data_IF_089053219747
#
_entry.id   IF_089053219747
#
_cell.length_a   1.000
_cell.length_b   1.000
_cell.length_c   1.000
_cell.angle_alpha   90.00
_cell.angle_beta   90.00
_cell.angle_gamma   90.00
#
_symmetry.space_group_name_H-M   'P 1'
#
loop_
_entity.id
_entity.type
_entity.pdbx_description
1 polymer ?
#
# COMPACT_ATOMS: atom_id res chain seq x y z
N UNK A 1 -10.10 -10.59 9.19
CA UNK A 1 -9.78 -11.90 8.17
C UNK A 1 -8.81 -10.60 7.14
N UNK A 2 -7.88 -11.59 6.68
CA UNK A 2 -6.89 -10.63 5.85
C UNK A 2 -7.89 -11.65 4.15
N UNK A 3 -7.97 -10.85 3.43
CA UNK A 3 -8.17 -11.32 1.39
C UNK A 3 -7.21 -10.80 1.33
N UNK A 4 -6.59 -11.51 -0.01
CA UNK A 4 -5.79 -10.83 -0.59
C UNK A 4 -6.45 -10.85 -2.36
N UNK A 5 -6.51 -10.09 -2.46
CA UNK A 5 -7.30 -10.38 -4.05
C UNK A 5 -6.69 -9.69 -4.84
N UNK A 6 -6.28 -10.59 -6.57
CA UNK A 6 -5.71 -10.04 -7.16
C UNK A 6 -6.60 -9.20 -8.18
N UNK A 7 -7.00 -8.19 -8.72
CA UNK A 7 -7.34 -7.84 -9.61
C UNK A 7 -7.30 -8.05 -11.57
N UNK A 8 -7.89 -8.21 -12.35
CA UNK A 8 -8.02 -8.33 -13.60
C UNK A 8 -8.16 -6.80 -13.95
N UNK A 9 -7.95 -5.83 -15.30
CA UNK A 9 -8.08 -4.56 -15.10
C UNK A 9 -9.50 -4.29 -16.10
N UNK A 10 -10.06 -3.21 -15.37
CA UNK A 10 -11.06 -2.23 -16.05
C UNK A 10 -11.61 -1.02 -16.10
N UNK A 11 -12.09 -0.35 -16.85
CA UNK A 11 -11.66 1.00 -17.37
C UNK A 11 -12.34 2.38 -16.86
N UNK A 12 -11.11 3.06 -16.01
CA UNK A 12 -11.72 4.19 -15.76
C UNK A 12 -12.83 4.83 -15.41
N UNK A 13 -13.29 5.47 -13.91
CA UNK A 13 -13.68 6.35 -13.81
C UNK A 13 -13.20 7.60 -12.60
N UNK A 14 -13.04 8.59 -13.18
CA UNK A 14 -12.55 9.86 -12.28
C UNK A 14 -13.37 10.30 -11.37
N UNK A 15 -12.71 11.49 -10.89
CA UNK A 15 -12.81 12.39 -9.56
C UNK A 15 -12.90 11.92 -8.07
N UNK A 16 -11.59 12.50 -8.01
CA UNK A 16 -12.10 12.85 -6.56
C UNK A 16 -11.34 14.11 -5.91
N UNK A 17 -12.11 14.94 -5.71
CA UNK A 17 -11.70 16.25 -4.82
C UNK A 17 -10.95 16.43 -3.99
N UNK A 18 -10.05 17.12 -3.46
CA UNK A 18 -9.33 18.06 -2.25
C UNK A 18 -9.06 16.85 -1.19
N UNK A 19 -8.57 16.57 -1.06
CA UNK A 19 -7.18 15.99 -0.11
C UNK A 19 -5.47 16.31 -1.08
N UNK A 20 -4.92 17.20 -0.98
CA UNK A 20 -3.30 18.01 -1.99
C UNK A 20 -2.47 16.71 -2.18
N UNK A 21 -2.67 16.28 -3.50
CA UNK A 21 -2.07 14.89 -4.07
C UNK A 21 -0.48 15.43 -3.94
N UNK A 22 0.38 15.22 -3.71
CA UNK A 22 1.91 15.34 -3.11
C UNK A 22 2.33 14.95 -1.63
N UNK A 23 1.91 14.67 -0.83
CA UNK A 23 2.58 14.32 0.84
C UNK A 23 3.46 13.35 0.03
N UNK A 24 4.97 13.86 0.16
CA UNK A 24 5.94 13.13 0.76
C UNK A 24 5.88 12.26 2.00
N UNK A 25 6.43 11.52 2.32
CA UNK A 25 6.69 10.58 3.34
C UNK A 25 8.12 10.22 3.29
N UNK A 26 8.89 9.65 4.78
CA UNK A 26 9.98 8.91 4.64
C UNK A 26 9.14 7.27 5.05
N UNK A 27 9.76 6.36 4.35
CA UNK A 27 9.40 4.86 5.03
C UNK A 27 10.81 4.30 5.33
N UNK A 28 10.99 4.01 6.69
CA UNK A 28 11.99 3.14 6.88
C UNK A 28 11.88 1.36 6.83
N UNK A 29 11.71 1.31 5.58
CA UNK A 29 12.03 -0.37 5.72
C UNK A 29 13.21 -1.04 6.02
N UNK A 30 13.36 -1.15 7.39
CA UNK A 30 14.43 -1.78 8.29
C UNK A 30 15.60 -2.91 7.59
N UNK A 31 15.43 -2.94 5.85
CA UNK A 31 16.38 -3.45 5.09
C UNK A 31 17.37 -3.02 4.44
N UNK A 32 19.06 -3.08 5.31
CA UNK A 32 20.12 -1.73 4.77
C UNK A 32 19.69 -0.44 3.97
N UNK A 33 20.10 0.68 4.54
CA UNK A 33 20.23 1.73 4.77
C UNK A 33 20.17 2.88 3.38
N UNK A 34 18.58 2.72 3.22
CA UNK A 34 18.53 2.73 1.68
C UNK A 34 17.07 3.33 1.96
N UNK A 35 16.59 4.88 2.22
CA UNK A 35 15.62 5.06 2.58
C UNK A 35 14.64 5.60 1.40
N UNK A 36 13.39 4.62 1.41
CA UNK A 36 12.35 4.55 0.63
C UNK A 36 11.92 5.51 0.64
N UNK A 37 11.66 6.67 -0.04
CA UNK A 37 11.03 7.87 0.08
C UNK A 37 9.64 7.59 -0.35
N UNK A 38 8.20 7.67 0.20
CA UNK A 38 6.96 7.11 -0.01
C UNK A 38 6.14 8.72 -0.53
N UNK A 39 5.44 8.38 -1.85
CA UNK A 39 4.65 9.58 -1.83
C UNK A 39 3.13 8.86 -1.72
N UNK A 40 2.62 9.69 -1.14
CA UNK A 40 0.92 9.95 -1.14
C UNK A 40 0.17 10.37 -2.06
N UNK A 41 -0.86 9.75 -2.56
CA UNK A 41 -1.31 9.41 -3.79
C UNK A 41 -2.37 10.10 -4.26
N UNK A 42 -3.45 9.29 -3.36
CA UNK A 42 -4.78 9.51 -2.90
C UNK A 42 -4.80 9.71 -1.39
N UNK A 43 -5.78 10.48 -0.91
CA UNK A 43 -6.36 10.25 0.20
C UNK A 43 -7.66 10.57 0.28
N UNK A 44 -8.75 9.40 0.43
CA UNK A 44 -9.85 9.75 0.18
C UNK A 44 -10.67 9.14 1.81
N UNK A 45 -11.05 10.35 2.31
CA UNK A 45 -11.96 10.01 3.75
C UNK A 45 -12.99 9.47 3.67
N UNK A 46 -13.59 9.55 3.20
CA UNK A 46 -15.26 9.38 2.54
C UNK A 46 -15.46 8.06 2.09
N UNK A 47 -14.88 7.86 1.19
CA UNK A 47 -14.28 6.19 0.85
C UNK A 47 -13.51 5.30 1.01
N UNK A 48 -12.80 5.99 2.00
CA UNK A 48 -11.78 5.38 3.16
C UNK A 48 -10.62 5.18 2.32
N UNK A 49 -9.85 5.27 1.29
CA UNK A 49 -9.26 5.14 0.32
C UNK A 49 -7.94 6.03 0.29
N UNK A 50 -6.96 5.13 0.23
CA UNK A 50 -5.57 5.61 0.64
C UNK A 50 -4.50 4.69 -0.85
N UNK A 51 -3.65 5.57 -1.09
CA UNK A 51 -2.88 5.36 -2.05
C UNK A 51 -1.44 5.95 -2.01
N UNK A 52 -0.78 5.10 -2.51
CA UNK A 52 1.01 5.63 -2.34
C UNK A 52 1.64 4.71 -3.18
N UNK A 53 2.56 5.57 -3.34
CA UNK A 53 3.85 4.66 -3.98
C UNK A 53 5.50 5.17 -3.70
N UNK A 54 6.13 4.21 -3.86
CA UNK A 54 7.54 4.42 -3.85
C UNK A 54 8.03 5.09 -5.06
N UNK A 55 8.71 6.36 -4.13
CA UNK A 55 9.91 7.44 -5.15
C UNK A 55 11.58 6.87 -4.77
N UNK A 56 11.86 7.05 -6.22
CA UNK A 56 13.51 7.21 -6.28
C UNK A 56 13.97 5.50 -5.24
N UNK A 57 13.21 4.44 -5.33
CA UNK A 57 13.52 3.10 -4.89
C UNK A 57 14.37 2.74 -5.37
N UNK A 58 15.80 2.27 -4.79
CA UNK A 58 16.74 1.11 -5.17
C UNK A 58 16.34 -0.06 -5.31
N UNK A 59 16.09 -0.41 -6.58
CA UNK A 59 16.36 -1.79 -6.85
C UNK A 59 15.09 -2.78 -6.61
N UNK A 60 14.26 -2.60 -5.36
CA UNK A 60 13.54 -4.14 -4.79
C UNK A 60 11.83 -3.66 -5.10
N UNK A 61 11.74 -2.61 -5.49
CA UNK A 61 10.39 -2.20 -5.33
C UNK A 61 9.96 -0.53 -6.70
N UNK A 62 10.62 -1.50 -7.68
CA UNK A 62 10.88 -0.49 -8.49
C UNK A 62 9.08 -0.21 -9.46
N UNK A 63 8.93 0.96 -9.46
CA UNK A 63 7.19 1.57 -9.88
C UNK A 63 6.71 0.80 -8.83
N UNK A 64 6.53 0.86 -7.54
CA UNK A 64 5.61 0.42 -6.08
C UNK A 64 4.46 1.54 -6.35
N UNK A 65 3.18 0.53 -6.13
CA UNK A 65 2.40 1.76 -5.69
C UNK A 65 1.62 0.84 -5.24
N UNK A 66 0.58 1.34 -4.16
CA UNK A 66 -0.53 0.46 -3.66
C UNK A 66 -2.01 1.40 -3.33
N UNK A 67 -2.86 0.67 -3.34
CA UNK A 67 -3.95 1.26 -2.47
C UNK A 67 -4.52 0.53 -1.07
N UNK A 68 -4.96 0.80 -0.57
CA UNK A 68 -5.61 0.11 0.37
C UNK A 68 -6.93 0.96 0.65
N UNK A 69 -7.73 -0.08 1.31
CA UNK A 69 -9.33 0.44 1.20
C UNK A 69 -9.58 -0.27 2.55
N UNK A 70 -10.76 0.83 3.10
CA UNK A 70 -11.28 -0.22 4.72
C UNK A 70 -12.88 0.04 4.25
N UNK A 71 -13.17 -1.18 4.60
CA UNK A 71 -14.85 -2.08 4.52
C UNK A 71 -15.40 -1.97 6.00
N UNK A 72 -16.53 -1.43 5.87
CA UNK A 72 -16.88 -1.84 7.07
C UNK A 72 -17.78 -3.62 7.28
N UNK A 73 -17.98 -3.86 8.12
CA UNK A 73 -18.82 -5.20 8.16
C UNK A 73 -19.36 -5.31 9.33
N UNK A 74 -20.42 -6.16 9.63
CA UNK A 74 -21.00 -6.65 10.57
C UNK A 74 -20.13 -6.85 12.14
N UNK A 75 -19.30 -7.98 11.75
CA UNK A 75 -18.17 -7.72 12.56
C UNK A 75 -16.97 -7.12 13.13
N UNK A 76 -16.90 -5.82 12.16
CA UNK A 76 -15.85 -4.75 12.13
C UNK A 76 -15.30 -4.30 10.77
N UNK A 77 -13.91 -3.77 10.96
CA UNK A 77 -13.38 -3.46 10.03
C UNK A 77 -12.67 -4.26 8.91
N UNK A 78 -12.58 -4.42 7.82
CA UNK A 78 -11.67 -5.25 7.17
C UNK A 78 -10.73 -4.19 6.28
N UNK A 79 -9.55 -4.29 6.13
CA UNK A 79 -8.30 -3.59 5.56
C UNK A 79 -8.47 -4.35 4.50
N UNK A 80 -7.95 -3.79 3.11
CA UNK A 80 -7.27 -4.38 2.37
C UNK A 80 -6.33 -3.78 1.41
N UNK A 81 -5.29 -3.92 1.21
CA UNK A 81 -4.23 -3.34 0.02
C UNK A 81 -3.65 -4.29 -1.12
N UNK A 82 -3.59 -3.52 -2.18
CA UNK A 82 -3.62 -4.26 -3.52
C UNK A 82 -2.26 -3.47 -4.05
N UNK A 83 -1.50 -3.90 -4.51
CA UNK A 83 -0.35 -3.55 -5.06
C UNK A 83 0.04 -3.84 -6.59
N UNK A 84 1.15 -2.85 -7.31
CA UNK A 84 1.78 -3.13 -8.80
C UNK A 84 2.93 -2.90 -8.44
N UNK A 85 3.90 -3.98 -8.97
CA UNK A 85 5.59 -3.55 -8.66
C UNK A 85 5.85 -4.16 -9.76
N UNK A 86 7.52 -3.54 -10.23
CA UNK A 86 8.13 -3.97 -11.64
C UNK A 86 8.53 -5.02 -10.65
N UNK A 87 9.35 -6.02 -11.87
CA UNK A 87 10.10 -6.94 -11.54
C UNK A 87 11.37 -6.60 -12.18
N UNK A 88 12.53 -5.61 -11.06
CA UNK A 88 13.58 -5.75 -11.61
C UNK A 88 14.62 -6.69 -12.72
N UNK A 89 15.20 -5.98 -13.84
CA UNK A 89 16.27 -6.80 -14.31
C UNK A 89 17.04 -7.53 -13.81
N UNK A 90 16.92 -9.46 -13.93
CA UNK A 90 17.71 -10.24 -13.46
C UNK A 90 17.07 -10.58 -12.46
N UNK A 91 15.83 -10.50 -11.28
CA UNK A 91 15.38 -10.92 -10.05
C UNK A 91 14.05 -11.63 -10.45
N UNK A 92 13.88 -12.69 -10.32
CA UNK A 92 12.16 -13.05 -10.19
C UNK A 92 11.45 -12.50 -9.69
N UNK A 93 10.23 -12.44 -10.96
CA UNK A 93 8.74 -11.83 -10.42
C UNK A 93 7.86 -12.37 -9.02
N UNK A 94 8.43 -13.99 -8.95
CA UNK A 94 7.96 -14.62 -7.46
C UNK A 94 8.97 -13.75 -6.32
N UNK A 95 10.21 -13.20 -6.55
CA UNK A 95 10.95 -13.14 -5.09
C UNK A 95 10.73 -11.56 -5.02
N UNK A 96 10.16 -10.81 -6.11
CA UNK A 96 9.86 -9.12 -5.85
C UNK A 96 8.42 -9.34 -5.26
N UNK A 97 7.18 -10.47 -5.90
CA UNK A 97 6.23 -10.56 -5.04
C UNK A 97 6.26 -10.74 -3.99
N UNK A 98 6.95 -11.69 -3.72
CA UNK A 98 7.33 -11.91 -2.12
C UNK A 98 7.58 -11.26 -1.40
N UNK A 99 8.74 -10.81 -1.14
CA UNK A 99 8.79 -9.07 -0.90
C UNK A 99 7.94 -8.45 -0.58
N UNK A 100 7.27 -7.73 -1.65
CA UNK A 100 6.09 -6.77 -1.85
C UNK A 100 4.95 -7.11 -0.86
N UNK A 101 4.74 -9.06 -0.71
CA UNK A 101 3.58 -9.14 0.08
C UNK A 101 3.99 -9.44 1.73
N UNK A 102 5.45 -9.23 1.69
CA UNK A 102 5.91 -9.46 3.10
C UNK A 102 5.65 -7.61 3.42
N UNK A 103 5.84 -6.86 3.01
CA UNK A 103 5.49 -5.23 3.05
C UNK A 103 4.29 -4.54 3.42
N UNK A 104 2.85 -5.34 2.32
CA UNK A 104 1.92 -5.39 2.70
C UNK A 104 1.31 -5.62 4.19
N UNK A 105 1.55 -7.39 4.38
CA UNK A 105 1.08 -8.24 5.36
C UNK A 105 1.19 -7.39 6.59
N UNK A 106 2.78 -6.90 7.13
CA UNK A 106 3.38 -5.94 7.91
C UNK A 106 2.69 -4.86 7.96
N UNK A 107 2.37 -3.70 6.74
CA UNK A 107 1.17 -2.68 7.37
C UNK A 107 -0.02 -2.97 7.70
N UNK A 108 -0.66 -4.06 7.24
CA UNK A 108 -1.99 -4.86 7.38
C UNK A 108 -1.64 -4.82 8.98
N UNK A 109 -0.99 -5.69 9.10
CA UNK A 109 -0.75 -6.19 10.62
C UNK A 109 -0.47 -5.02 11.62
N UNK A 110 0.24 -3.90 11.61
CA UNK A 110 0.74 -2.89 12.42
C UNK A 110 -0.64 -1.86 12.07
N UNK A 111 -1.17 -1.94 11.07
CA UNK A 111 -2.67 -1.03 11.47
C UNK A 111 -3.78 -1.61 12.40
N UNK A 112 -4.20 -3.13 12.24
CA UNK A 112 -4.70 -3.82 13.11
C UNK A 112 -4.35 -3.72 14.68
N UNK A 113 -2.98 -4.02 14.57
CA UNK A 113 -2.24 -3.18 16.24
C UNK A 113 -2.79 -1.92 16.20
N UNK A 114 -2.64 -1.25 15.84
CA UNK A 114 -2.69 0.62 16.67
C UNK A 114 -4.18 0.84 16.49
N UNK A 115 -5.07 0.22 15.74
CA UNK A 115 -6.72 0.45 15.77
C UNK A 115 -6.67 0.07 17.10
N UNK A 116 -6.59 -1.69 17.47
CA UNK A 116 -7.16 -2.39 19.11
C UNK A 116 -6.55 -1.40 20.08
N UNK A 117 -5.48 -0.57 19.77
CA UNK A 117 -4.92 -0.04 20.79
C UNK A 117 -5.71 1.55 20.99
N UNK A 118 -5.91 1.44 19.79
CA UNK A 118 -7.08 2.98 20.18
C UNK A 118 -8.17 3.11 20.88
N UNK A 119 -8.65 1.35 20.66
CA UNK A 119 -10.34 1.04 21.05
C UNK A 119 -9.86 1.02 22.59
N UNK A 120 -8.78 0.84 23.19
CA UNK A 120 -8.38 0.52 24.70
C UNK A 120 -8.86 1.93 25.22
#
# INVERSE_FOLDING_TARGET
MVGQQRSTPHPLLETADDFNSGYLGIVILGLSANNNSVRLEILDKERHIISSSIVGSEHRLTNYRSVTTLHSTISGTVAVESYLVDAPPGHMAEDTCTFADTIVRCNLHSLAQIDENIVK
#
